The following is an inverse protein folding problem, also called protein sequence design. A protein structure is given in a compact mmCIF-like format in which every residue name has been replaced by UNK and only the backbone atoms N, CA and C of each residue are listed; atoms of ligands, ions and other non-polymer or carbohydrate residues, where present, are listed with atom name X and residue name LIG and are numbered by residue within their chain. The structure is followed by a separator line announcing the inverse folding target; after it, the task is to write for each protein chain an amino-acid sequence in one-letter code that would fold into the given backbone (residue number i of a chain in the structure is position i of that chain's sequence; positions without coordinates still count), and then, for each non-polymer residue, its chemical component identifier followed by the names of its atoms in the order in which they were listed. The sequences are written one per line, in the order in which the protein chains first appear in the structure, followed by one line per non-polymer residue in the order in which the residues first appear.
data_IF_608261048599
#
_entry.id   IF_608261048599
#
_cell.length_a   1.000
_cell.length_b   1.000
_cell.length_c   1.000
_cell.angle_alpha   90.00
_cell.angle_beta   90.00
_cell.angle_gamma   90.00
#
_symmetry.space_group_name_H-M   'P 1'
#
loop_
_entity.id
_entity.type
_entity.pdbx_description
1 polymer ?
#
# COMPACT_ATOMS: atom_id res chain seq x y z
N UNK A 1 -44.63 -2.33 35.81
CA UNK A 1 -44.64 -1.41 34.84
C UNK A 1 -43.18 -0.97 35.09
N UNK A 2 -42.72 -1.22 32.97
CA UNK A 2 -41.09 -1.00 32.98
C UNK A 2 -41.06 0.16 31.93
N UNK A 3 -40.21 1.60 32.92
CA UNK A 3 -40.18 2.32 32.48
C UNK A 3 -38.77 2.49 31.46
N UNK A 4 -38.55 2.97 30.48
CA UNK A 4 -37.40 2.95 29.15
C UNK A 4 -36.27 4.27 29.48
N UNK A 5 -35.44 4.40 29.74
CA UNK A 5 -34.65 5.51 30.64
C UNK A 5 -34.84 6.57 29.79
N UNK A 6 -35.16 7.20 28.93
CA UNK A 6 -36.02 8.62 28.38
C UNK A 6 -37.00 8.49 29.08
N UNK A 7 -37.82 8.09 29.26
CA UNK A 7 -39.52 8.09 30.28
C UNK A 7 -38.81 8.19 31.82
N UNK A 8 -37.86 7.74 32.51
CA UNK A 8 -37.29 8.28 33.45
C UNK A 8 -36.61 9.87 33.91
N UNK A 9 -35.99 10.10 32.62
CA UNK A 9 -35.14 11.06 32.51
C UNK A 9 -36.28 12.26 32.31
N UNK A 10 -37.79 12.02 31.51
CA UNK A 10 -38.08 13.43 31.62
C UNK A 10 -39.29 13.69 32.13
N UNK A 11 -39.95 12.36 33.19
CA UNK A 11 -41.42 12.21 33.66
C UNK A 11 -40.73 12.08 34.75
N UNK A 12 -39.68 12.40 35.55
CA UNK A 12 -39.55 12.08 37.25
C UNK A 12 -38.44 13.27 37.84
N UNK A 13 -38.70 13.58 39.17
CA UNK A 13 -37.50 14.33 40.18
C UNK A 13 -36.81 13.52 40.38
N UNK A 14 -35.30 13.92 40.11
CA UNK A 14 -34.22 13.56 40.58
C UNK A 14 -33.87 12.60 41.42
N UNK A 15 -34.31 13.10 42.53
CA UNK A 15 -34.57 11.74 43.85
C UNK A 15 -35.48 10.40 43.43
N UNK A 16 -36.39 10.48 42.35
CA UNK A 16 -37.11 9.06 42.24
C UNK A 16 -36.60 8.68 40.85
N UNK A 17 -35.92 9.22 39.83
CA UNK A 17 -34.88 8.55 38.79
C UNK A 17 -34.10 7.75 39.67
N UNK A 18 -33.10 8.27 40.91
CA UNK A 18 -32.23 7.63 41.29
C UNK A 18 -32.42 5.97 41.95
N UNK A 19 -33.80 6.44 42.26
CA UNK A 19 -34.39 5.35 43.31
C UNK A 19 -34.53 4.07 42.03
N UNK A 20 -35.83 4.77 41.13
CA UNK A 20 -36.21 3.98 39.59
C UNK A 20 -34.95 3.45 39.32
N UNK A 21 -33.87 3.95 38.67
CA UNK A 21 -32.72 3.15 38.53
C UNK A 21 -32.10 2.16 39.09
N UNK A 22 -32.15 2.89 40.20
CA UNK A 22 -31.45 1.59 41.42
C UNK A 22 -32.54 0.26 41.40
N UNK A 23 -33.53 0.53 41.18
CA UNK A 23 -34.47 -0.82 41.14
C UNK A 23 -34.16 -1.66 40.15
N UNK A 24 -34.24 -0.27 39.00
CA UNK A 24 -34.01 -1.36 37.38
C UNK A 24 -32.72 -1.87 37.15
N UNK A 25 -31.63 -1.19 38.15
CA UNK A 25 -30.74 -2.16 37.91
C UNK A 25 -30.47 -3.04 38.81
N UNK A 26 -30.80 -3.16 39.70
CA UNK A 26 -31.18 -4.11 40.67
C UNK A 26 -32.08 -5.66 40.46
N UNK A 27 -32.64 -5.26 39.51
CA UNK A 27 -33.89 -6.48 39.05
C UNK A 27 -33.94 -6.94 37.73
N UNK A 28 -32.79 -6.18 36.30
CA UNK A 28 -33.02 -6.73 35.21
C UNK A 28 -31.61 -7.19 34.50
N UNK A 29 -31.53 -8.35 34.57
CA UNK A 29 -30.37 -8.55 34.10
C UNK A 29 -30.10 -8.14 32.28
N UNK A 30 -31.37 -7.55 32.10
CA UNK A 30 -31.12 -6.88 30.32
C UNK A 30 -30.55 -5.90 31.01
N UNK A 31 -30.50 -4.44 32.30
CA UNK A 31 -29.82 -3.55 32.23
C UNK A 31 -28.50 -3.95 32.11
N UNK A 32 -28.08 -4.96 33.35
CA UNK A 32 -26.71 -5.02 33.44
C UNK A 32 -26.11 -5.77 31.93
N UNK A 33 -26.94 -6.69 30.86
CA UNK A 33 -26.18 -6.97 29.63
C UNK A 33 -25.88 -5.74 29.01
N UNK A 34 -26.83 -4.85 28.34
CA UNK A 34 -26.94 -3.57 27.86
C UNK A 34 -25.66 -2.47 28.25
N UNK A 35 -25.42 -1.99 29.77
CA UNK A 35 -24.32 -2.14 30.38
C UNK A 35 -23.06 -2.68 30.26
N UNK A 36 -22.81 -3.70 30.29
CA UNK A 36 -21.36 -4.28 29.79
C UNK A 36 -21.56 -4.20 28.23
N UNK A 37 -22.51 -4.19 26.74
CA UNK A 37 -22.32 -3.87 25.87
C UNK A 37 -21.41 -2.29 25.89
N UNK A 38 -22.60 -1.42 26.26
CA UNK A 38 -21.78 0.02 26.42
C UNK A 38 -20.53 0.11 26.65
N UNK A 39 -20.01 -0.80 27.52
CA UNK A 39 -18.81 -0.16 28.31
C UNK A 39 -17.68 -1.14 27.22
N UNK A 40 -17.95 -2.26 27.02
CA UNK A 40 -17.12 -3.30 26.31
C UNK A 40 -16.77 -2.93 24.67
N UNK A 41 -17.76 -2.22 23.78
CA UNK A 41 -17.90 -2.19 22.59
C UNK A 41 -18.41 -0.89 22.13
N UNK A 42 -16.86 0.01 21.88
CA UNK A 42 -17.71 1.49 21.29
C UNK A 42 -18.71 1.32 20.07
N UNK A 43 -19.76 2.10 20.49
CA UNK A 43 -20.84 2.72 19.39
C UNK A 43 -21.44 1.04 19.38
N UNK A 44 -21.64 0.10 20.49
CA UNK A 44 -22.77 -0.95 20.21
C UNK A 44 -23.76 -0.22 21.90
N UNK A 45 -25.11 0.36 22.15
CA UNK A 45 -25.80 0.76 23.33
C UNK A 45 -26.41 -0.71 24.17
N UNK A 46 -25.90 -1.84 23.12
CA UNK A 46 -27.32 -2.67 23.41
C UNK A 46 -26.76 -3.89 22.74
N UNK A 47 -27.56 -5.07 22.62
CA UNK A 47 -27.14 -6.21 22.08
C UNK A 47 -27.54 -6.21 20.47
N UNK A 48 -28.76 -5.35 20.55
CA UNK A 48 -29.22 -5.06 18.92
C UNK A 48 -27.72 -4.59 18.24
N UNK A 49 -28.21 -3.33 19.18
CA UNK A 49 -26.85 -2.35 17.80
C UNK A 49 -25.21 -3.30 18.23
N UNK A 50 -24.98 -4.32 18.90
CA UNK A 50 -23.35 -5.04 18.89
C UNK A 50 -23.64 -5.50 17.85
N UNK A 51 -24.93 -6.09 17.63
CA UNK A 51 -24.85 -7.49 16.41
C UNK A 51 -25.18 -6.32 14.95
N UNK A 52 -25.04 -5.04 14.73
CA UNK A 52 -25.44 -4.46 13.92
C UNK A 52 -23.57 -3.46 13.58
N UNK A 53 -23.26 -3.47 14.85
CA UNK A 53 -21.61 -3.07 14.62
C UNK A 53 -20.79 -4.28 14.22
N UNK A 54 -20.89 -5.39 14.64
CA UNK A 54 -20.51 -6.61 14.23
C UNK A 54 -20.66 -7.04 12.86
N UNK A 55 -21.98 -7.26 12.09
CA UNK A 55 -22.05 -6.69 10.73
C UNK A 55 -21.25 -6.32 10.05
N UNK A 56 -21.34 -4.90 10.07
CA UNK A 56 -20.82 -3.72 9.67
C UNK A 56 -19.36 -4.21 9.74
N UNK A 57 -18.49 -4.51 10.85
CA UNK A 57 -16.90 -4.85 10.85
C UNK A 57 -17.00 -6.44 9.59
N UNK A 58 -17.95 -7.28 10.08
CA UNK A 58 -17.78 -8.28 8.73
C UNK A 58 -18.01 -7.87 7.17
N UNK A 59 -18.76 -7.18 6.98
CA UNK A 59 -18.65 -6.53 5.72
C UNK A 59 -17.18 -5.93 5.22
N UNK A 60 -16.68 -5.46 6.06
CA UNK A 60 -15.50 -4.46 5.78
C UNK A 60 -14.44 -5.24 5.95
N UNK A 61 -14.38 -6.33 6.41
CA UNK A 61 -13.07 -7.39 6.23
C UNK A 61 -13.52 -8.28 4.94
N UNK A 62 -14.72 -8.68 4.85
CA UNK A 62 -14.91 -9.22 3.25
C UNK A 62 -14.56 -8.18 2.48
N UNK A 63 -15.42 -7.47 1.99
CA UNK A 63 -14.94 -6.21 1.03
C UNK A 63 -13.12 -6.16 1.01
N UNK A 64 -12.50 -6.28 2.43
CA UNK A 64 -10.90 -5.80 2.51
C UNK A 64 -10.34 -7.85 1.56
N UNK A 65 -10.70 -8.19 2.13
CA UNK A 65 -10.32 -9.84 1.12
C UNK A 65 -10.53 -9.89 0.18
N UNK A 66 -11.26 -9.34 -0.50
CA UNK A 66 -12.14 -8.96 -2.15
C UNK A 66 -11.29 -8.23 -2.59
N UNK A 67 -10.51 -6.89 -2.38
CA UNK A 67 -9.59 -5.76 -2.77
C UNK A 67 -8.44 -6.62 -2.69
N UNK A 68 -7.96 -7.15 -1.93
CA UNK A 68 -6.92 -7.85 -1.59
C UNK A 68 -6.82 -9.08 -2.76
N UNK A 69 -7.66 -9.75 -2.90
CA UNK A 69 -7.87 -11.01 -3.99
C UNK A 69 -7.60 -10.17 -5.59
N UNK A 70 -8.69 -9.12 -5.73
CA UNK A 70 -8.33 -8.92 -7.04
C UNK A 70 -6.75 -7.67 -7.08
N UNK A 71 -6.40 -6.76 -5.91
CA UNK A 71 -5.28 -6.59 -6.21
C UNK A 71 -3.99 -7.75 -6.46
N UNK A 72 -3.87 -8.84 -6.04
CA UNK A 72 -3.15 -9.74 -6.73
C UNK A 72 -3.39 -10.59 -8.04
N UNK A 73 -4.26 -10.69 -8.29
CA UNK A 73 -4.84 -10.83 -9.81
C UNK A 73 -4.28 -9.71 -10.48
N UNK A 74 -4.82 -8.39 -10.78
CA UNK A 74 -3.78 -7.03 -11.41
C UNK A 74 -2.15 -6.98 -11.16
N UNK A 75 -1.47 -7.18 -10.02
CA UNK A 75 -0.37 -7.73 -9.86
C UNK A 75 0.40 -9.18 -10.91
N UNK A 76 -0.42 -10.23 -10.97
CA UNK A 76 -0.05 -10.78 -12.11
C UNK A 76 -0.53 -10.28 -14.14
N UNK A 77 -1.16 -10.14 -13.95
CA UNK A 77 -1.20 -8.53 -15.06
C UNK A 77 0.11 -7.83 -15.41
N UNK A 78 0.58 -7.83 -13.98
CA UNK A 78 1.77 -6.62 -14.30
C UNK A 78 3.14 -7.76 -14.53
N UNK A 79 2.88 -9.22 -14.62
CA UNK A 79 4.28 -9.82 -14.39
C UNK A 79 4.19 -9.71 -16.23
N UNK A 80 3.21 -9.29 -17.01
CA UNK A 80 3.52 -9.19 -18.18
C UNK A 80 4.54 -7.72 -18.37
N UNK A 81 4.61 -6.68 -17.91
CA UNK A 81 6.01 -5.66 -17.45
C UNK A 81 7.64 -6.30 -16.95
N UNK A 82 7.49 -7.68 -16.20
CA UNK A 82 8.19 -8.33 -16.19
C UNK A 82 9.52 -8.88 -17.08
N UNK A 83 8.35 -9.15 -18.13
CA UNK A 83 9.61 -9.81 -19.03
C UNK A 83 10.60 -8.88 -20.17
N UNK A 84 9.55 -7.22 -20.17
CA UNK A 84 10.39 -6.45 -20.43
C UNK A 84 10.94 -5.62 -19.62
N UNK A 85 11.32 -5.71 -18.42
CA UNK A 85 12.38 -5.46 -16.99
C UNK A 85 13.21 -6.42 -17.43
N UNK A 86 13.24 -7.40 -17.81
CA UNK A 86 14.17 -8.45 -17.36
C UNK A 86 15.18 -8.34 -19.09
N UNK A 87 13.73 -8.11 -20.24
CA UNK A 87 14.81 -7.85 -21.73
C UNK A 87 15.63 -6.51 -21.34
N UNK A 88 15.49 -5.40 -20.54
CA UNK A 88 15.81 -4.36 -20.41
C UNK A 88 17.07 -4.40 -19.47
N UNK A 89 17.31 -5.54 -18.71
CA UNK A 89 18.41 -5.72 -17.96
C UNK A 89 19.46 -6.30 -18.71
N UNK A 90 18.55 -7.47 -19.53
CA UNK A 90 19.82 -7.87 -20.53
C UNK A 90 20.37 -7.14 -21.24
N UNK A 91 19.80 -6.19 -21.83
CA UNK A 91 20.48 -4.94 -23.08
C UNK A 91 21.18 -4.05 -22.20
N UNK A 92 20.80 -3.53 -21.21
CA UNK A 92 21.99 -2.93 -20.26
C UNK A 92 23.54 -3.34 -20.03
N UNK A 93 23.03 -4.98 -19.30
CA UNK A 93 24.11 -5.61 -18.96
C UNK A 93 24.91 -5.87 -20.38
N UNK A 94 24.52 -6.24 -21.26
CA UNK A 94 25.12 -6.14 -22.94
C UNK A 94 25.77 -4.68 -23.19
N UNK A 95 24.99 -4.07 -23.28
CA UNK A 95 25.95 -2.45 -23.35
C UNK A 95 26.94 -2.36 -22.41
N UNK A 96 26.71 -2.53 -20.96
CA UNK A 96 27.74 -2.25 -20.05
C UNK A 96 29.12 -3.20 -20.55
N UNK A 97 29.24 -4.43 -21.30
CA UNK A 97 30.27 -5.69 -21.42
C UNK A 97 30.88 -4.62 -22.98
N UNK A 98 29.88 -4.34 -23.48
CA UNK A 98 30.43 -3.98 -24.82
C UNK A 98 31.46 -2.72 -24.86
N UNK A 99 30.87 -1.72 -23.77
CA UNK A 99 31.33 -0.43 -23.43
C UNK A 99 32.88 -1.10 -22.72
N UNK A 100 33.22 -1.71 -22.20
CA UNK A 100 34.66 -2.60 -21.34
C UNK A 100 35.00 -3.06 -22.47
N UNK A 101 34.57 -3.92 -22.95
CA UNK A 101 35.49 -4.64 -24.15
C UNK A 101 36.00 -3.10 -25.30
N UNK A 102 35.42 -2.45 -25.59
CA UNK A 102 35.98 -1.19 -26.41
C UNK A 102 37.01 -0.61 -25.56
N UNK A 103 37.20 -0.24 -24.40
CA UNK A 103 37.71 0.38 -23.33
C UNK A 103 38.73 -0.36 -23.44
N UNK A 104 39.03 -2.01 -23.12
CA UNK A 104 40.00 -2.52 -23.18
C UNK A 104 41.10 -3.09 -24.37
N UNK A 105 39.98 -2.34 -25.72
CA UNK A 105 40.84 -3.03 -26.62
C UNK A 105 41.84 -1.66 -26.93
N UNK A 106 40.85 -0.45 -26.83
CA UNK A 106 41.38 0.85 -27.37
C UNK A 106 42.58 1.34 -26.02
N UNK A 107 42.93 0.88 -24.86
CA UNK A 107 43.44 1.18 -23.45
C UNK A 107 43.07 2.20 -23.50
N UNK A 108 41.75 2.55 -23.81
CA UNK A 108 41.55 4.35 -22.87
C UNK A 108 40.26 3.78 -21.98
N UNK A 109 40.35 5.45 -20.99
CA UNK A 109 39.16 5.08 -19.70
C UNK A 109 38.08 5.92 -19.90
N UNK A 110 37.40 6.94 -21.23
CA UNK A 110 36.45 7.71 -21.19
C UNK A 110 36.04 7.09 -22.96
N UNK A 111 35.23 7.41 -23.41
CA UNK A 111 34.49 7.39 -24.95
C UNK A 111 35.31 8.83 -25.80
N UNK A 112 35.57 9.99 -24.97
CA UNK A 112 36.08 11.23 -25.22
C UNK A 112 37.78 10.56 -25.52
N UNK A 113 38.31 10.10 -25.30
CA UNK A 113 39.74 9.59 -25.33
C UNK A 113 39.72 8.51 -26.58
N UNK A 114 38.43 7.44 -26.76
CA UNK A 114 38.52 6.97 -28.01
C UNK A 114 38.30 7.85 -29.30
N UNK A 115 36.94 8.51 -28.78
CA UNK A 115 37.13 9.43 -30.09
C UNK A 115 38.65 10.85 -30.16
N UNK A 116 38.82 10.87 -29.29
CA UNK A 116 40.72 11.65 -29.46
C UNK A 116 41.33 10.69 -30.29
N UNK A 117 41.55 9.24 -30.02
CA UNK A 117 42.35 8.28 -30.41
C UNK A 117 42.57 8.09 -31.72
N UNK A 118 40.75 7.87 -32.56
CA UNK A 118 40.15 7.96 -33.61
C UNK A 118 40.62 9.21 -34.63
N UNK A 119 40.22 10.18 -34.07
CA UNK A 119 40.87 11.57 -34.94
C UNK A 119 42.36 11.43 -35.23
N UNK A 120 43.23 11.04 -33.99
CA UNK A 120 44.92 11.52 -34.01
C UNK A 120 44.95 9.75 -35.26
N UNK A 121 44.47 8.88 -35.39
CA UNK A 121 44.13 7.96 -36.44
C UNK A 121 44.28 8.36 -37.48
N UNK A 122 42.90 9.44 -37.81
CA UNK A 122 42.64 9.56 -39.02
C UNK A 122 43.54 10.81 -39.98
N UNK A 123 43.60 11.80 -38.39
CA UNK A 123 44.80 12.90 -39.16
C UNK A 123 46.50 12.14 -39.55
N UNK A 124 46.96 11.08 -38.83
CA UNK A 124 48.20 10.58 -39.39
C UNK A 124 47.82 9.89 -41.02
N UNK A 125 46.79 9.29 -40.79
CA UNK A 125 46.63 8.78 -42.41
C UNK A 125 45.87 9.61 -43.62
N UNK A 126 45.89 10.83 -43.24
CA UNK A 126 45.45 11.73 -43.76
C UNK A 126 46.65 12.56 -44.12
N UNK A 127 47.89 12.91 -43.45
CA UNK A 127 48.90 13.01 -43.18
C UNK A 127 49.32 11.87 -44.35
N UNK A 128 49.45 10.71 -44.06
CA UNK A 128 50.56 9.94 -44.99
C UNK A 128 49.98 9.98 -46.71
N UNK A 129 48.37 10.08 -46.92
CA UNK A 129 47.79 9.93 -47.92
C UNK A 129 48.50 11.54 -48.84
N UNK A 130 48.28 12.52 -48.10
CA UNK A 130 49.30 13.21 -48.72
C UNK A 130 50.15 13.34 -48.96
N UNK A 131 51.33 13.03 -48.50
CA UNK A 131 52.59 13.05 -48.95
C UNK A 131 52.79 11.69 -50.36
N UNK A 132 51.91 11.09 -50.45
CA UNK A 132 51.73 10.44 -51.93
C UNK A 132 51.41 11.22 -52.73
N UNK A 133 50.88 12.46 -52.53
CA UNK A 133 50.14 12.83 -53.61
C UNK A 133 51.16 13.94 -54.26
N UNK A 134 52.10 14.26 -53.34
CA UNK A 134 53.27 15.31 -53.92
C UNK A 134 54.23 14.15 -55.17
#
# INVERSE_FOLDING_TARGET
MIFTKREIEEHYPLSERLRLEKTKSQNSVIYWINELVRNQVRGAEDVPSLIEVTKDLVMQVEDLYAEKENSVTKTTETQSNSIELDSIEEQVSDLYAEKEMLFAETKTHSIAEVISLIRGMEEQLNSMYSEYET
#
